data_IF_195649625684
#
_entry.id   IF_195649625684
#
_cell.length_a   1.000
_cell.length_b   1.000
_cell.length_c   1.000
_cell.angle_alpha   90.00
_cell.angle_beta   90.00
_cell.angle_gamma   90.00
#
_symmetry.space_group_name_H-M   'P 1'
#
loop_
_entity.id
_entity.type
_entity.pdbx_description
1 polymer ?
#
# COMPACT_ATOMS: atom_id res chain seq x y z
N UNK A 1 7.32 16.89 33.72
CA UNK A 1 7.38 16.38 32.66
C UNK A 1 8.12 15.23 32.63
N UNK A 2 8.49 14.39 32.22
CA UNK A 2 9.27 13.20 32.04
C UNK A 2 10.75 13.46 31.16
N UNK A 3 11.78 13.34 31.71
CA UNK A 3 13.36 14.30 31.09
C UNK A 3 14.25 12.60 30.44
N UNK A 4 13.36 11.46 30.88
CA UNK A 4 14.38 10.16 30.67
C UNK A 4 14.55 9.90 28.82
N UNK A 5 13.58 10.65 28.47
CA UNK A 5 13.55 9.97 26.78
C UNK A 5 12.74 8.71 26.84
N UNK A 6 12.84 8.02 27.46
CA UNK A 6 11.80 6.82 27.88
C UNK A 6 10.15 6.79 27.83
N UNK A 7 9.47 6.19 27.10
CA UNK A 7 7.77 6.44 26.89
C UNK A 7 7.64 5.71 28.15
N UNK A 8 7.04 5.85 29.59
CA UNK A 8 6.33 5.68 30.35
C UNK A 8 4.88 5.55 30.37
N UNK A 9 3.81 4.78 29.70
CA UNK A 9 2.82 5.29 29.56
C UNK A 9 2.57 4.36 27.74
N UNK A 10 0.82 4.18 27.57
CA UNK A 10 0.71 3.89 26.59
C UNK A 10 -0.10 2.54 26.17
N UNK A 11 -0.41 1.64 25.25
CA UNK A 11 -0.80 0.73 24.91
C UNK A 11 0.65 0.01 25.18
N UNK A 12 0.46 -2.04 25.66
CA UNK A 12 1.60 -2.96 25.36
C UNK A 12 1.48 -3.03 23.76
N UNK A 13 2.34 -2.95 23.34
CA UNK A 13 2.89 -3.21 22.08
C UNK A 13 2.54 -4.82 21.88
N UNK A 14 1.18 -5.15 21.05
CA UNK A 14 0.88 -6.41 20.68
C UNK A 14 -0.41 -6.82 21.52
N UNK A 15 -0.92 -6.05 22.41
CA UNK A 15 -2.18 -6.27 23.09
C UNK A 15 -3.33 -5.93 21.41
N UNK A 16 -4.23 -6.72 21.63
CA UNK A 16 -5.03 -7.33 20.66
C UNK A 16 -5.92 -5.48 21.21
N UNK A 17 -6.42 -5.38 19.90
CA UNK A 17 -7.65 -4.38 20.07
C UNK A 17 -8.84 -5.08 20.47
N UNK A 18 -9.65 -5.35 21.67
CA UNK A 18 -10.52 -6.10 21.88
C UNK A 18 -12.06 -5.70 21.14
N UNK A 19 -12.66 -4.89 20.69
CA UNK A 19 -13.52 -4.90 19.92
C UNK A 19 -13.37 -4.99 18.18
N UNK A 20 -12.10 -4.87 18.19
CA UNK A 20 -11.70 -4.99 16.30
C UNK A 20 -11.30 -6.84 16.35
N UNK A 21 -11.02 -7.40 17.41
CA UNK A 21 -10.94 -8.75 17.42
C UNK A 21 -12.56 -9.58 17.72
N UNK A 22 -13.23 -8.98 18.25
CA UNK A 22 -14.48 -9.52 18.47
C UNK A 22 -15.28 -9.15 16.87
N UNK A 23 -15.19 -8.32 16.51
CA UNK A 23 -15.77 -8.21 14.95
C UNK A 23 -14.88 -8.96 13.82
N UNK A 24 -13.68 -8.75 13.81
CA UNK A 24 -13.25 -10.54 13.10
C UNK A 24 -13.60 -11.23 13.44
N UNK A 25 -13.32 -11.66 14.58
CA UNK A 25 -14.15 -13.20 15.01
C UNK A 25 -15.46 -13.64 13.85
N UNK A 26 -16.99 -12.62 14.40
CA UNK A 26 -17.93 -12.65 13.93
C UNK A 26 -17.53 -12.84 12.23
N UNK A 27 -17.12 -11.46 11.74
CA UNK A 27 -16.84 -12.02 10.08
C UNK A 27 -16.30 -13.05 9.72
N UNK A 28 -15.53 -13.94 10.45
CA UNK A 28 -14.67 -14.88 9.76
C UNK A 28 -15.95 -16.13 9.94
N UNK A 29 -16.67 -15.68 11.14
CA UNK A 29 -17.70 -16.79 11.10
C UNK A 29 -18.67 -16.81 10.02
N UNK A 30 -19.03 -15.58 9.82
CA UNK A 30 -20.23 -15.62 8.66
C UNK A 30 -19.32 -15.67 7.21
N UNK A 31 -18.06 -15.82 6.97
CA UNK A 31 -17.57 -15.71 5.57
C UNK A 31 -17.40 -17.29 5.45
N UNK A 32 -16.89 -18.05 6.48
CA UNK A 32 -16.83 -19.47 6.53
C UNK A 32 -18.29 -20.38 6.30
N UNK A 33 -19.16 -19.87 6.88
CA UNK A 33 -20.71 -20.54 6.77
C UNK A 33 -20.87 -19.89 5.60
N UNK A 34 -21.04 -19.22 4.44
CA UNK A 34 -20.93 -18.59 3.52
C UNK A 34 -20.27 -19.33 2.56
N UNK A 35 -18.89 -19.91 3.03
CA UNK A 35 -17.98 -20.80 1.73
C UNK A 35 -18.98 -22.14 2.29
N UNK A 36 -19.28 -22.99 3.41
CA UNK A 36 -20.03 -24.01 3.62
C UNK A 36 -21.05 -24.17 2.86
N UNK A 37 -22.15 -22.87 2.31
CA UNK A 37 -23.18 -22.88 2.00
C UNK A 37 -22.95 -22.41 0.03
N UNK A 38 -21.65 -22.22 -0.30
CA UNK A 38 -21.47 -22.39 -1.93
C UNK A 38 -21.69 -23.73 -2.35
N UNK A 39 -22.54 -24.08 -3.26
CA UNK A 39 -22.67 -24.97 -3.83
C UNK A 39 -22.02 -24.83 -5.43
N UNK A 40 -20.87 -25.23 -5.95
CA UNK A 40 -21.00 -24.43 -7.45
C UNK A 40 -21.77 -25.75 -8.59
N UNK A 41 -22.83 -26.71 -8.35
CA UNK A 41 -23.37 -27.93 -8.61
C UNK A 41 -24.84 -26.43 -9.18
N UNK A 42 -25.53 -25.71 -8.59
CA UNK A 42 -26.83 -24.64 -8.38
C UNK A 42 -25.72 -23.65 -9.68
N UNK A 43 -24.67 -23.18 -9.60
CA UNK A 43 -24.68 -22.07 -10.29
C UNK A 43 -24.07 -21.72 -11.84
N UNK A 44 -24.95 -20.92 -12.27
CA UNK A 44 -24.67 -20.59 -13.36
C UNK A 44 -23.19 -20.46 -13.59
N UNK A 45 -23.36 -20.50 -15.23
CA UNK A 45 -21.89 -20.71 -15.86
C UNK A 45 -20.84 -18.63 -15.55
N UNK A 46 -22.23 -18.23 -15.49
CA UNK A 46 -21.61 -16.51 -15.33
C UNK A 46 -20.94 -16.38 -13.89
N UNK A 47 -21.81 -16.77 -13.13
CA UNK A 47 -21.37 -16.93 -11.53
C UNK A 47 -19.89 -17.79 -11.20
N UNK A 48 -19.54 -19.29 -11.97
CA UNK A 48 -18.69 -19.66 -11.87
C UNK A 48 -17.48 -19.21 -12.16
N UNK A 49 -18.13 -18.08 -13.70
CA UNK A 49 -16.91 -17.72 -14.19
C UNK A 49 -16.11 -16.33 -13.07
N UNK A 50 -17.32 -15.66 -12.54
CA UNK A 50 -17.06 -14.34 -11.65
C UNK A 50 -16.30 -14.86 -10.80
N UNK A 51 -16.93 -15.83 -10.11
CA UNK A 51 -15.69 -16.40 -8.80
C UNK A 51 -14.35 -16.72 -9.21
N UNK A 52 -14.24 -17.19 -10.29
CA UNK A 52 -12.90 -17.84 -10.78
C UNK A 52 -12.51 -16.38 -10.70
N UNK A 53 -12.65 -15.05 -11.07
CA UNK A 53 -11.97 -14.20 -11.20
C UNK A 53 -11.77 -13.49 -10.41
N UNK A 54 -12.87 -13.50 -9.24
CA UNK A 54 -12.59 -13.02 -8.30
C UNK A 54 -11.54 -13.56 -7.01
N UNK A 55 -11.52 -15.32 -7.02
CA UNK A 55 -10.78 -15.83 -6.22
C UNK A 55 -9.55 -15.97 -6.69
N UNK A 56 -8.99 -15.63 -8.11
CA UNK A 56 -7.82 -16.03 -8.71
C UNK A 56 -6.44 -15.34 -7.72
N UNK A 57 -7.01 -13.69 -7.50
CA UNK A 57 -5.82 -13.13 -7.20
C UNK A 57 -5.71 -13.42 -5.39
N UNK A 58 -6.17 -14.21 -4.75
CA UNK A 58 -6.32 -14.77 -3.44
C UNK A 58 -5.60 -16.42 -3.37
N UNK A 59 -5.68 -17.47 -4.78
CA UNK A 59 -5.42 -18.18 -4.87
C UNK A 59 -3.61 -18.13 -6.25
N UNK A 60 -3.60 -16.86 -6.86
CA UNK A 60 -2.27 -17.31 -7.51
C UNK A 60 -1.72 -16.18 -6.70
N UNK A 61 -0.70 -16.35 -6.00
CA UNK A 61 -0.04 -14.95 -5.15
C UNK A 61 1.10 -14.29 -6.72
N UNK A 62 0.60 -13.03 -6.95
CA UNK A 62 0.80 -12.22 -7.84
C UNK A 62 2.25 -12.66 -7.83
N UNK A 63 2.68 -12.58 -8.91
CA UNK A 63 4.64 -12.86 -9.14
C UNK A 63 5.14 -11.75 -8.51
N UNK A 64 6.03 -11.54 -8.02
CA UNK A 64 6.97 -10.39 -7.48
C UNK A 64 6.89 -10.03 -9.58
N UNK A 65 6.56 -8.59 -9.56
CA UNK A 65 6.63 -8.12 -10.48
C UNK A 65 7.95 -6.93 -9.71
N UNK A 66 9.58 -7.84 -10.58
CA UNK A 66 10.38 -7.07 -10.42
C UNK A 66 9.63 -5.40 -10.94
N UNK A 67 9.79 -4.99 -9.63
CA UNK A 67 9.16 -3.28 -9.67
C UNK A 67 10.40 -2.73 -11.17
N UNK A 68 9.38 -2.49 -11.95
CA UNK A 68 10.12 -2.23 -13.28
C UNK A 68 11.41 -1.19 -12.90
N UNK A 69 12.71 -1.34 -13.12
CA UNK A 69 13.88 -0.37 -12.66
C UNK A 69 13.61 0.52 -12.53
N UNK A 70 13.20 1.59 -11.62
CA UNK A 70 13.33 2.65 -11.35
C UNK A 70 14.36 3.65 -12.21
N UNK A 71 14.11 3.64 -13.55
CA UNK A 71 14.92 4.74 -13.92
C UNK A 71 15.91 5.92 -13.24
N UNK A 72 16.64 5.51 -13.18
CA UNK A 72 17.83 6.45 -12.30
C UNK A 72 17.59 7.70 -12.48
N UNK A 73 16.96 8.84 -11.72
CA UNK A 73 17.20 10.05 -12.56
C UNK A 73 18.56 10.94 -12.42
N UNK A 74 19.08 10.58 -13.16
CA UNK A 74 20.29 11.29 -13.12
C UNK A 74 19.98 12.78 -13.26
N UNK A 75 20.34 13.33 -11.72
CA UNK A 75 20.32 14.89 -11.70
C UNK A 75 21.87 15.47 -12.31
N UNK A 76 22.02 16.26 -13.19
CA UNK A 76 23.12 16.91 -13.41
C UNK A 76 22.83 18.22 -12.04
N UNK A 77 24.26 18.52 -11.35
CA UNK A 77 24.52 19.93 -10.83
C UNK A 77 25.10 20.76 -10.89
N UNK A 78 25.28 21.44 -11.70
CA UNK A 78 26.08 23.22 -12.16
C UNK A 78 26.35 24.03 -10.72
N UNK A 79 27.26 24.00 -10.62
CA UNK A 79 27.68 24.82 -9.08
C UNK A 79 27.79 26.09 -10.09
N UNK A 80 26.97 27.04 -9.30
CA UNK A 80 26.99 28.72 -10.02
C UNK A 80 28.60 29.58 -8.91
N UNK A 81 29.34 29.92 -9.49
CA UNK A 81 30.26 30.77 -8.28
C UNK A 81 29.89 31.79 -8.50
N UNK A 82 29.09 32.15 -9.56
CA UNK A 82 29.05 33.82 -9.43
C UNK A 82 27.94 33.89 -10.80
N UNK A 83 26.28 34.80 -10.25
CA UNK A 83 25.60 35.00 -10.39
C UNK A 83 25.68 36.02 -11.75
N UNK A 84 26.69 36.84 -12.28
CA UNK A 84 26.84 38.18 -12.72
C UNK A 84 27.02 37.34 -14.31
N UNK A 85 27.43 36.24 -14.97
CA UNK A 85 27.56 35.57 -15.91
C UNK A 85 26.23 35.49 -16.41
N UNK A 86 25.03 35.05 -16.04
CA UNK A 86 23.69 34.92 -16.63
C UNK A 86 23.06 36.21 -16.20
N UNK A 87 21.91 35.86 -17.14
CA UNK A 87 21.04 37.34 -16.70
C UNK A 87 19.96 36.52 -16.74
N UNK A 88 18.86 37.76 -15.72
CA UNK A 88 17.91 37.29 -14.66
C UNK A 88 16.78 36.35 -15.34
N UNK A 89 16.87 36.97 -16.81
CA UNK A 89 16.42 35.75 -17.57
C UNK A 89 16.55 34.68 -17.87
N UNK A 90 17.37 34.13 -18.13
CA UNK A 90 17.91 33.15 -18.08
C UNK A 90 17.85 31.94 -16.89
N UNK A 91 18.17 32.54 -15.88
CA UNK A 91 17.78 32.27 -14.28
C UNK A 91 16.19 31.35 -13.81
N UNK A 92 15.43 32.63 -14.05
CA UNK A 92 13.53 32.64 -14.19
C UNK A 92 13.71 31.44 -14.44
N UNK A 93 13.57 30.89 -16.02
CA UNK A 93 12.95 30.05 -16.94
C UNK A 93 13.60 28.59 -16.43
N UNK A 94 14.76 28.37 -15.36
CA UNK A 94 15.58 27.70 -14.83
C UNK A 94 14.73 27.22 -13.84
N UNK A 95 13.94 28.71 -13.00
CA UNK A 95 13.53 27.89 -11.33
C UNK A 95 12.25 27.46 -11.76
N UNK A 96 11.82 28.42 -12.43
CA UNK A 96 9.63 27.85 -12.65
C UNK A 96 9.64 26.68 -13.94
N UNK A 97 10.45 26.00 -13.95
CA UNK A 97 10.36 24.17 -14.83
C UNK A 97 9.20 23.92 -14.10
#
# INVERSE_FOLDING_TARGET
MNTTGNKYGGRTKGTPNKLTSKIKEKLSCIISEAIDSLDLGSMTKAERLKLIQLGLPYIVTKPQIEEPQQEEQKFQIEIIDRLGKYKDRDLDKAITG
#
